data_IF_751878624483
#
_entry.id   IF_751878624483
#
_cell.length_a   1.000
_cell.length_b   1.000
_cell.length_c   1.000
_cell.angle_alpha   90.00
_cell.angle_beta   90.00
_cell.angle_gamma   90.00
#
_symmetry.space_group_name_H-M   'P 1'
#
loop_
_entity.id
_entity.type
_entity.pdbx_description
1 polymer ?
#
# COMPACT_ATOMS: atom_id res chain seq x y z
N UNK A 1 9.18 13.37 -14.00
CA UNK A 1 10.38 13.77 -12.98
C UNK A 1 11.01 15.25 -12.83
N UNK A 2 10.68 15.74 -13.76
CA UNK A 2 10.60 16.90 -12.99
C UNK A 2 9.28 18.39 -12.77
N UNK A 3 8.69 17.76 -12.14
CA UNK A 3 7.49 18.49 -11.55
C UNK A 3 7.61 19.20 -10.66
N UNK A 4 8.57 18.91 -9.49
CA UNK A 4 9.02 19.42 -8.51
C UNK A 4 10.06 21.23 -8.56
N UNK A 5 11.15 20.40 -9.33
CA UNK A 5 11.87 21.57 -9.78
C UNK A 5 11.17 22.67 -11.55
N UNK A 6 10.62 22.76 -11.82
CA UNK A 6 10.15 23.61 -12.63
C UNK A 6 9.01 24.47 -12.07
N UNK A 7 8.07 23.68 -10.79
CA UNK A 7 7.42 24.31 -10.14
C UNK A 7 8.04 25.68 -9.33
N UNK A 8 8.74 25.01 -8.72
CA UNK A 8 9.48 25.74 -7.73
C UNK A 8 10.07 26.82 -9.02
N UNK A 9 10.79 26.85 -9.99
CA UNK A 9 11.10 27.61 -10.82
C UNK A 9 10.19 28.78 -11.31
N UNK A 10 8.85 28.51 -11.85
CA UNK A 10 7.62 29.44 -11.75
C UNK A 10 7.41 29.92 -10.20
N UNK A 11 7.23 29.39 -9.03
CA UNK A 11 7.33 30.47 -8.09
C UNK A 11 8.38 31.00 -7.76
N UNK A 12 8.89 31.15 -8.06
CA UNK A 12 10.19 31.73 -7.93
C UNK A 12 10.50 33.06 -8.94
N UNK A 13 9.93 32.79 -9.77
CA UNK A 13 9.59 33.93 -10.83
C UNK A 13 8.26 34.97 -10.51
N UNK A 14 7.25 34.61 -9.59
CA UNK A 14 6.37 35.20 -9.44
C UNK A 14 4.72 34.54 -10.93
N UNK A 15 5.29 33.45 -11.15
CA UNK A 15 4.50 32.69 -12.10
C UNK A 15 3.69 31.93 -11.66
N UNK A 16 3.01 32.53 -10.39
CA UNK A 16 2.11 31.29 -9.80
C UNK A 16 0.74 30.71 -10.67
N UNK A 17 0.52 31.67 -11.30
CA UNK A 17 -0.98 31.22 -12.13
C UNK A 17 -0.53 29.59 -13.30
N UNK A 18 1.02 30.08 -13.72
CA UNK A 18 1.53 29.06 -14.77
C UNK A 18 1.81 27.87 -13.94
N UNK A 19 2.28 27.97 -12.73
CA UNK A 19 2.69 26.79 -11.78
C UNK A 19 1.41 26.24 -11.22
N UNK A 20 0.58 26.77 -11.19
CA UNK A 20 -0.68 25.88 -11.12
C UNK A 20 -1.49 24.82 -12.32
N UNK A 21 -1.56 25.83 -13.70
CA UNK A 21 -1.98 25.59 -14.68
C UNK A 21 -1.26 23.84 -14.76
N UNK A 22 0.59 23.94 -15.14
CA UNK A 22 1.30 22.23 -15.29
C UNK A 22 0.98 21.54 -14.11
N UNK A 23 0.87 22.25 -12.89
CA UNK A 23 0.10 20.80 -11.76
C UNK A 23 -1.20 20.30 -12.17
N UNK A 24 -2.20 21.37 -12.56
CA UNK A 24 -3.44 20.46 -13.00
C UNK A 24 -3.43 19.67 -14.42
N UNK A 25 -2.59 19.93 -15.02
CA UNK A 25 -2.30 18.87 -16.46
C UNK A 25 -1.92 17.86 -15.93
N UNK A 26 -1.03 17.59 -14.87
CA UNK A 26 -0.03 16.37 -13.65
C UNK A 26 -0.98 15.42 -13.22
N UNK A 27 -1.47 14.76 -13.37
CA UNK A 27 -2.54 13.68 -12.44
C UNK A 27 -1.44 12.95 -11.84
N UNK A 28 -0.52 14.03 -10.72
CA UNK A 28 0.29 12.77 -9.98
C UNK A 28 -0.18 13.45 -8.35
N UNK A 29 0.21 12.50 -7.38
CA UNK A 29 -0.12 13.04 -6.02
C UNK A 29 0.98 14.23 -5.88
N UNK A 30 2.26 14.46 -5.61
CA UNK A 30 3.11 15.70 -6.23
C UNK A 30 2.22 16.44 -6.42
N UNK A 31 1.76 16.48 -7.40
CA UNK A 31 1.55 17.83 -8.23
C UNK A 31 -0.22 18.02 -7.11
N UNK A 32 -1.10 17.25 -7.06
CA UNK A 32 -2.51 17.26 -6.14
C UNK A 32 -1.65 18.48 -4.80
N UNK A 33 -0.83 17.51 -4.22
CA UNK A 33 -0.20 18.35 -2.84
C UNK A 33 0.68 19.77 -3.08
N UNK A 34 1.41 19.96 -4.18
CA UNK A 34 1.98 20.92 -4.04
C UNK A 34 1.05 21.90 -4.92
N UNK A 35 -0.31 21.46 -5.37
CA UNK A 35 -1.81 22.25 -5.71
C UNK A 35 -2.05 23.11 -3.83
N UNK A 36 -2.30 22.53 -3.01
CA UNK A 36 -2.45 22.88 -2.14
C UNK A 36 -1.85 23.69 -1.09
N UNK A 37 -0.54 23.50 -1.68
CA UNK A 37 0.70 24.52 -0.87
C UNK A 37 0.47 25.82 -1.64
N UNK A 38 0.30 25.71 -3.05
CA UNK A 38 -0.25 26.91 -3.48
C UNK A 38 -1.75 27.70 -3.05
N UNK A 39 -2.01 26.64 -3.12
CA UNK A 39 -3.81 27.46 -2.71
C UNK A 39 -3.45 28.16 -1.26
N UNK A 40 -3.11 27.52 -0.64
CA UNK A 40 -2.73 27.63 1.11
C UNK A 40 -1.79 29.11 1.00
N UNK A 41 -1.15 29.69 -0.32
CA UNK A 41 -0.01 30.28 0.10
C UNK A 41 -0.80 32.22 0.43
N UNK A 42 0.23 32.53 1.73
CA UNK A 42 0.03 33.39 2.35
C UNK A 42 -0.75 33.16 3.43
N UNK A 43 -0.71 31.90 4.10
CA UNK A 43 -1.13 31.53 5.59
C UNK A 43 0.56 31.42 5.91
N UNK A 44 0.50 31.29 7.00
CA UNK A 44 1.49 31.08 8.00
C UNK A 44 2.41 29.39 7.35
N UNK A 45 3.45 29.14 7.63
CA UNK A 45 4.28 28.33 7.41
C UNK A 45 3.35 26.71 7.75
N UNK A 46 3.23 26.87 8.93
CA UNK A 46 2.77 25.61 9.64
C UNK A 46 1.62 25.12 9.10
N UNK A 47 0.34 26.01 8.90
CA UNK A 47 -0.65 25.99 8.06
C UNK A 47 -0.56 25.31 6.61
N UNK A 48 0.08 25.69 5.62
CA UNK A 48 0.76 25.51 4.49
C UNK A 48 1.07 23.82 4.65
N UNK A 49 2.19 23.69 5.61
CA UNK A 49 2.21 22.29 5.99
C UNK A 49 1.48 20.91 6.68
N UNK A 50 0.60 21.46 7.11
CA UNK A 50 -0.11 20.79 7.61
C UNK A 50 -1.16 20.82 6.71
N UNK A 51 -1.93 21.44 6.19
CA UNK A 51 -2.53 21.23 4.58
C UNK A 51 -1.88 20.43 3.35
N UNK A 52 -0.72 20.35 3.41
CA UNK A 52 0.46 19.72 2.52
C UNK A 52 0.15 18.14 3.44
N UNK A 53 0.65 17.70 4.37
CA UNK A 53 0.33 16.58 4.90
C UNK A 53 -1.00 15.85 5.45
N UNK A 54 -1.73 16.71 5.19
CA UNK A 54 -3.00 15.99 4.87
C UNK A 54 -3.52 15.45 3.82
N UNK A 55 -3.13 16.16 2.99
CA UNK A 55 -3.76 15.32 1.25
C UNK A 55 -2.54 14.63 1.58
N UNK A 56 -0.82 14.48 1.72
CA UNK A 56 -0.31 13.82 1.43
C UNK A 56 -0.69 12.64 2.07
N UNK A 57 -1.30 12.75 3.32
CA UNK A 57 -1.69 11.26 4.03
C UNK A 57 -3.21 10.53 3.45
N UNK A 58 -4.08 11.47 2.28
CA UNK A 58 -5.09 10.43 1.61
C UNK A 58 -4.48 10.03 0.59
N UNK A 59 -3.55 10.92 -0.13
CA UNK A 59 -2.12 9.74 -1.11
C UNK A 59 -2.23 8.74 -0.66
N UNK A 60 -0.90 8.69 0.38
CA UNK A 60 -1.06 7.16 0.86
C UNK A 60 -1.66 5.89 1.14
N UNK A 61 -2.75 6.74 1.89
CA UNK A 61 -4.47 5.72 1.54
C UNK A 61 -4.75 5.49 0.30
N UNK A 62 -4.40 5.68 -0.86
CA UNK A 62 -4.82 5.42 -1.99
C UNK A 62 -3.61 4.11 -2.22
N UNK A 63 -2.80 4.91 -2.38
CA UNK A 63 -1.02 3.73 -2.55
C UNK A 63 -1.63 2.41 -1.65
N UNK A 64 -2.24 2.62 -0.79
CA UNK A 64 -1.83 1.42 0.38
C UNK A 64 -3.25 0.75 0.01
N UNK A 65 -3.96 0.85 -0.03
CA UNK A 65 -5.36 0.16 -0.40
C UNK A 65 -5.34 -1.47 -1.18
N UNK A 66 -4.62 -1.60 -2.21
CA UNK A 66 -4.60 -2.53 -2.51
C UNK A 66 -2.95 -3.57 -1.47
N UNK A 67 -2.91 -2.98 -1.22
CA UNK A 67 -1.36 -3.71 -0.26
C UNK A 67 -1.62 -4.21 1.04
N UNK A 68 -2.80 -3.74 1.82
CA UNK A 68 -3.30 -4.00 3.14
C UNK A 68 -4.16 -5.14 2.55
N UNK A 69 -4.91 -5.27 1.49
CA UNK A 69 -5.46 -6.30 0.87
C UNK A 69 -4.70 -7.69 0.90
N UNK A 70 -3.42 -7.53 0.31
CA UNK A 70 -2.64 -8.42 -0.16
C UNK A 70 -1.94 -8.68 1.19
N UNK A 71 -1.51 -8.28 1.89
CA UNK A 71 -0.88 -8.60 3.14
C UNK A 71 -1.82 -9.67 4.10
N UNK A 72 -3.31 -8.98 4.03
CA UNK A 72 -4.47 -9.89 4.49
C UNK A 72 -4.00 -11.23 3.77
N UNK A 73 -4.46 -11.29 2.46
CA UNK A 73 -4.35 -12.76 1.42
C UNK A 73 -2.83 -13.45 2.06
N UNK A 74 -1.91 -13.04 2.25
CA UNK A 74 -0.78 -13.56 3.14
C UNK A 74 -0.52 -14.07 4.49
N UNK A 75 -1.35 -13.33 5.18
CA UNK A 75 -1.84 -13.83 6.39
C UNK A 75 -2.96 -15.05 6.71
N UNK A 76 -4.08 -14.72 5.62
CA UNK A 76 -5.29 -15.60 5.68
C UNK A 76 -4.88 -17.31 5.06
N UNK A 77 -4.19 -17.20 3.91
CA UNK A 77 -4.12 -17.88 3.33
C UNK A 77 -3.43 -19.53 3.85
N UNK A 78 -2.75 -18.89 5.05
CA UNK A 78 -1.91 -20.57 5.43
C UNK A 78 -2.83 -20.79 6.26
N UNK A 79 -3.74 -20.05 7.00
CA UNK A 79 -4.87 -20.23 8.05
C UNK A 79 -6.18 -21.27 7.52
N UNK A 80 -6.42 -20.79 6.16
CA UNK A 80 -7.28 -21.72 5.19
C UNK A 80 -6.06 -23.18 4.74
N UNK A 81 -5.29 -23.09 4.94
CA UNK A 81 -4.46 -24.34 4.19
C UNK A 81 -4.65 -25.17 5.36
N UNK A 82 -4.40 -24.86 6.36
CA UNK A 82 -4.46 -25.32 8.07
C UNK A 82 -6.12 -25.54 8.25
N UNK A 83 -6.78 -25.35 8.12
CA UNK A 83 -8.37 -25.53 7.94
C UNK A 83 -9.01 -27.09 7.02
N UNK A 84 -8.11 -26.70 5.99
CA UNK A 84 -8.29 -27.74 5.13
C UNK A 84 -7.26 -28.93 5.77
N UNK A 85 -6.66 -29.11 6.94
CA UNK A 85 -6.07 -30.35 7.24
C UNK A 85 -7.22 -30.70 8.23
N UNK A 86 -7.45 -30.01 8.76
CA UNK A 86 -8.97 -30.19 10.06
C UNK A 86 -10.06 -31.24 8.71
N UNK A 87 -10.28 -30.67 7.80
CA UNK A 87 -11.81 -31.21 7.11
C UNK A 87 -10.83 -32.35 6.62
N UNK A 88 -9.38 -32.75 6.34
CA UNK A 88 -9.04 -34.13 5.86
C UNK A 88 -8.96 -34.82 6.54
N UNK A 89 -8.91 -34.96 7.98
CA UNK A 89 -8.18 -35.34 8.94
C UNK A 89 -9.76 -36.08 9.50
N UNK A 90 -10.91 -35.17 9.89
CA UNK A 90 -11.93 -35.16 9.83
C UNK A 90 -12.75 -35.83 9.32
N UNK A 91 -12.46 -36.74 7.63
CA UNK A 91 -13.23 -37.45 6.49
C UNK A 91 -12.45 -38.56 6.49
N UNK A 92 -10.80 -38.55 6.70
CA UNK A 92 -10.04 -39.75 7.39
C UNK A 92 -10.99 -40.39 8.36
N UNK A 93 -10.98 -39.76 9.50
CA UNK A 93 -11.56 -40.32 11.05
C UNK A 93 -13.27 -41.19 10.68
N UNK A 94 -14.01 -40.44 9.82
CA UNK A 94 -15.24 -40.44 9.24
C UNK A 94 -15.16 -42.09 8.75
N UNK A 95 -14.71 -42.13 8.25
CA UNK A 95 -14.51 -43.56 7.22
C UNK A 95 -14.03 -44.43 7.99
N UNK A 96 -12.76 -44.21 9.03
CA UNK A 96 -13.21 -45.43 9.72
C UNK A 96 -14.10 -45.76 10.91
N UNK A 97 -15.41 -44.85 11.04
CA UNK A 97 -16.30 -45.03 12.27
C UNK A 97 -16.92 -45.50 11.29
N UNK A 98 -17.26 -45.72 9.59
CA UNK A 98 -18.57 -46.56 8.89
C UNK A 98 -17.98 -47.50 8.03
N UNK A 99 -16.79 -48.21 8.36
CA UNK A 99 -16.41 -49.29 7.54
C UNK A 99 -15.75 -49.87 8.94
N UNK A 100 -15.49 -49.72 10.38
CA UNK A 100 -14.96 -50.38 11.15
C UNK A 100 -13.40 -50.01 11.13
N UNK A 101 -12.36 -50.81 11.73
CA UNK A 101 -10.90 -50.55 11.87
C UNK A 101 -10.27 -50.86 10.37
N UNK A 102 -10.76 -50.67 9.49
CA UNK A 102 -10.30 -51.84 8.21
C UNK A 102 -9.65 -50.84 7.28
N UNK A 103 -9.34 -50.01 6.33
CA UNK A 103 -8.82 -49.96 5.43
C UNK A 103 -7.49 -48.78 5.72
N UNK A 104 -6.44 -49.45 6.45
CA UNK A 104 -5.17 -48.12 6.27
C UNK A 104 -4.77 -47.07 5.06
N UNK A 105 -5.40 -47.76 4.06
CA UNK A 105 -5.02 -46.92 2.59
C UNK A 105 -6.18 -45.63 2.80
N UNK A 106 -7.30 -45.88 3.37
CA UNK A 106 -8.46 -44.29 3.01
C UNK A 106 -8.24 -43.67 4.07
N UNK A 107 -7.28 -43.93 5.26
CA UNK A 107 -6.92 -43.50 6.37
C UNK A 107 -5.72 -42.37 5.78
N UNK A 108 -4.60 -43.10 5.42
CA UNK A 108 -3.25 -42.68 4.77
C UNK A 108 -3.81 -41.56 3.46
N UNK A 109 -5.15 -41.57 2.96
CA UNK A 109 -5.64 -40.68 1.61
C UNK A 109 -6.04 -39.58 2.62
N UNK A 110 -6.70 -39.46 3.06
CA UNK A 110 -7.16 -38.49 4.20
C UNK A 110 -6.37 -37.71 4.83
N UNK A 111 -5.38 -38.56 5.47
CA UNK A 111 -3.96 -37.56 5.74
C UNK A 111 -3.52 -36.68 4.66
N UNK A 112 -2.99 -37.45 3.41
CA UNK A 112 -2.20 -37.10 2.44
C UNK A 112 -2.67 -35.67 2.06
N UNK A 113 -4.44 -35.68 1.68
CA UNK A 113 -5.28 -34.88 1.11
C UNK A 113 -5.03 -33.44 2.46
N UNK A 114 -4.99 -33.91 3.58
CA UNK A 114 -4.95 -32.62 4.12
C UNK A 114 -3.39 -31.51 4.49
N UNK A 115 -2.39 -32.92 4.02
CA UNK A 115 -1.18 -32.18 3.83
C UNK A 115 -0.89 -31.24 2.68
N UNK A 116 -1.90 -31.78 1.94
CA UNK A 116 -2.00 -31.19 0.14
C UNK A 116 -2.57 -29.92 0.50
N UNK A 117 -3.53 -29.33 1.33
CA UNK A 117 -3.99 -28.50 1.59
C UNK A 117 -3.28 -27.14 2.70
N UNK A 118 -2.16 -27.95 3.30
CA UNK A 118 -1.34 -27.01 3.68
C UNK A 118 -0.59 -26.63 2.92
N UNK A 119 0.13 -27.31 2.02
CA UNK A 119 1.24 -26.84 1.11
C UNK A 119 0.21 -25.83 0.19
N UNK A 120 -1.09 -25.66 -0.46
CA UNK A 120 -1.37 -24.70 -0.82
C UNK A 120 -1.64 -23.52 -0.45
N UNK A 121 -2.25 -23.92 0.70
CA UNK A 121 -1.89 -22.56 1.46
C UNK A 121 -0.63 -21.69 1.75
N UNK A 122 0.16 -22.69 1.73
CA UNK A 122 1.48 -21.47 1.81
C UNK A 122 2.03 -21.21 0.08
N UNK A 123 1.56 -22.20 -0.61
CA UNK A 123 2.12 -21.57 -2.03
C UNK A 123 1.39 -20.31 -2.40
N UNK A 124 0.01 -19.90 -1.99
CA UNK A 124 -0.05 -18.49 -2.02
C UNK A 124 -0.14 -17.83 -1.07
N UNK A 125 0.39 -17.96 -0.02
CA UNK A 125 1.07 -17.01 1.01
C UNK A 125 2.20 -16.49 1.01
N UNK A 126 2.93 -17.73 0.31
CA UNK A 126 4.57 -17.02 0.26
C UNK A 126 4.99 -15.81 -0.65
N UNK A 127 4.02 -16.09 -1.95
CA UNK A 127 4.86 -14.87 -2.87
C UNK A 127 3.30 -13.75 -2.29
N UNK A 128 2.51 -13.63 -1.99
CA UNK A 128 1.53 -12.75 -1.61
C UNK A 128 2.56 -12.17 -1.00
N UNK A 129 3.07 -12.59 0.32
CA UNK A 129 3.86 -11.70 1.40
C UNK A 129 5.26 -11.22 0.52
N UNK A 130 5.88 -11.65 0.17
CA UNK A 130 7.19 -11.46 -0.72
C UNK A 130 6.67 -9.98 -1.81
N UNK A 131 5.43 -10.09 -2.52
CA UNK A 131 4.92 -9.10 -2.99
C UNK A 131 4.55 -7.65 -2.40
N UNK A 132 3.90 -8.41 -1.32
CA UNK A 132 3.12 -7.36 -0.29
C UNK A 132 4.50 -6.28 0.21
N UNK A 133 5.54 -7.12 0.48
CA UNK A 133 6.82 -6.34 1.41
C UNK A 133 7.38 -5.62 0.40
N UNK A 134 7.67 -6.13 -0.90
CA UNK A 134 8.31 -5.40 -2.06
C UNK A 134 7.69 -3.82 -2.14
N UNK A 135 6.19 -4.35 -2.84
CA UNK A 135 5.58 -3.09 -2.73
C UNK A 135 5.49 -2.00 -2.04
N UNK A 136 5.11 -2.65 -0.60
CA UNK A 136 5.18 -1.71 0.69
C UNK A 136 6.28 -1.13 1.25
N UNK A 137 7.65 -1.40 0.96
CA UNK A 137 8.98 -0.29 0.66
C UNK A 137 8.65 0.14 -0.51
N UNK A 138 8.39 0.12 -1.81
CA UNK A 138 8.41 1.11 -2.70
C UNK A 138 7.22 2.07 -2.55
N UNK A 139 6.42 1.80 -2.17
CA UNK A 139 5.40 2.96 -1.85
C UNK A 139 6.27 3.49 -0.36
N UNK A 140 6.49 3.10 0.51
CA UNK A 140 6.85 4.47 1.75
C UNK A 140 7.97 4.87 1.39
N UNK A 141 9.33 4.35 0.63
CA UNK A 141 9.88 5.16 -0.46
C UNK A 141 10.08 6.39 -1.19
N UNK A 142 8.33 6.24 -2.19
CA UNK A 142 7.61 7.11 -2.77
C UNK A 142 7.10 7.92 -1.96
N UNK A 143 6.90 7.94 -0.67
CA UNK A 143 6.30 8.82 0.20
C UNK A 143 7.19 9.67 0.54
N UNK A 144 8.33 9.10 1.42
CA UNK A 144 9.53 10.16 1.34
C UNK A 144 9.85 10.91 0.54
N UNK A 145 9.87 10.35 -1.03
CA UNK A 145 10.18 11.89 -1.95
C UNK A 145 9.01 12.58 -2.33
N UNK A 146 7.50 12.37 -1.84
CA UNK A 146 6.46 13.06 -2.11
C UNK A 146 6.56 14.30 -0.81
N UNK A 147 6.78 13.74 -0.12
CA UNK A 147 6.96 14.74 1.37
C UNK A 147 8.29 15.69 0.91
N UNK A 148 9.79 15.05 0.91
CA UNK A 148 10.40 16.46 0.47
C UNK A 148 10.46 17.07 -0.15
N UNK A 149 10.02 16.67 -1.69
CA UNK A 149 9.71 18.08 -2.65
C UNK A 149 8.79 19.03 -2.40
N UNK A 150 7.26 18.39 -1.85
CA UNK A 150 6.17 19.03 -1.33
C UNK A 150 7.09 19.88 0.10
N UNK A 151 7.62 19.75 0.47
CA UNK A 151 8.19 20.60 1.86
C UNK A 151 9.25 21.47 1.45
N UNK A 152 9.98 21.08 0.16
CA UNK A 152 10.98 22.55 -0.19
C UNK A 152 10.19 23.58 -0.59
N UNK A 153 8.98 23.61 -1.35
CA UNK A 153 7.48 24.19 -2.10
C UNK A 153 7.37 24.70 -1.01
N UNK A 154 7.11 24.51 0.29
CA UNK A 154 5.98 25.13 1.14
C UNK A 154 7.25 25.85 1.75
N UNK A 155 8.54 25.48 2.36
CA UNK A 155 9.63 26.37 2.36
C UNK A 155 9.67 27.75 1.66
N UNK A 156 9.64 27.48 0.08
CA UNK A 156 9.77 28.28 -0.81
C UNK A 156 8.49 29.45 -0.66
N UNK A 157 7.68 29.39 -0.57
CA UNK A 157 6.05 30.14 -0.49
C UNK A 157 6.49 30.79 0.81
N UNK A 158 6.84 30.46 1.90
CA UNK A 158 6.74 31.02 3.05
C UNK A 158 7.85 32.26 3.18
N UNK A 159 9.51 31.73 2.65
CA UNK A 159 9.87 32.45 2.88
C UNK A 159 9.70 34.00 1.62
N UNK A 160 9.20 33.39 0.72
CA UNK A 160 8.12 34.30 -0.38
C UNK A 160 7.72 35.45 0.64
N UNK A 161 6.80 34.72 1.28
CA UNK A 161 5.90 35.57 2.05
C UNK A 161 6.35 36.87 3.20
N UNK A 162 7.59 36.39 3.39
CA UNK A 162 8.05 37.58 4.61
C UNK A 162 9.36 38.71 4.02
N UNK A 163 9.48 38.78 2.54
CA UNK A 163 9.15 39.87 1.45
C UNK A 163 8.58 40.67 1.06
#
# INVERSE_FOLDING_TARGET
RDLAPRVGELVDAGKVQQAVKVLYENDTPLARMMLVALQSAGQPRDVIKESVEETGRHEVAHLDRYLNFLGSIAGVAPLLGLLGTVFGIMHAFAAIGMVGAGDPKALASGIAEALITTASGLIVAIPSLMFYRYFKGRVDALVLSLEKEALKLVNQIAAGAEK
#
